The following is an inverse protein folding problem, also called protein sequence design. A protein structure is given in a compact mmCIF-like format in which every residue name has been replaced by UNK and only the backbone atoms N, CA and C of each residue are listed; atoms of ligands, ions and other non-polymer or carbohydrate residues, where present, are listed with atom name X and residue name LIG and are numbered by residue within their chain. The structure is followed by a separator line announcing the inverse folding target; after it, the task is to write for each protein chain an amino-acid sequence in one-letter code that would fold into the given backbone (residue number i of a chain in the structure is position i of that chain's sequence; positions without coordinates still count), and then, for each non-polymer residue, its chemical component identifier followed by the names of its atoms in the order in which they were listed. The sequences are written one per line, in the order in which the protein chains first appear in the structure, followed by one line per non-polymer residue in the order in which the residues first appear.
data_IF_749018918048
#
_entry.id   IF_749018918048
#
_cell.length_a   1.000
_cell.length_b   1.000
_cell.length_c   1.000
_cell.angle_alpha   90.00
_cell.angle_beta   90.00
_cell.angle_gamma   90.00
#
_symmetry.space_group_name_H-M   'P 1'
#
loop_
_entity.id
_entity.type
_entity.pdbx_description
1 polymer ?
#
# COMPACT_ATOMS: atom_id res chain seq x y z
N UNK A 1 -17.41 -11.75 -5.82
CA UNK A 1 -17.39 -10.26 -5.25
C UNK A 1 -16.73 -10.95 -3.84
N UNK A 2 -15.56 -10.38 -3.83
CA UNK A 2 -14.69 -10.93 -2.29
C UNK A 2 -15.41 -10.24 -0.94
N UNK A 3 -16.30 -10.42 -0.35
CA UNK A 3 -16.39 -9.76 0.93
C UNK A 3 -15.34 -9.63 1.58
N UNK A 4 -15.25 -8.11 1.24
CA UNK A 4 -14.01 -7.61 2.43
C UNK A 4 -14.13 -7.84 4.01
N UNK A 5 -13.24 -8.49 4.43
CA UNK A 5 -13.01 -8.52 6.12
C UNK A 5 -13.80 -8.42 7.05
N UNK A 6 -14.71 -8.30 7.84
CA UNK A 6 -15.44 -7.93 8.78
C UNK A 6 -14.96 -6.85 9.63
N UNK A 7 -13.54 -6.91 9.79
CA UNK A 7 -12.38 -6.24 10.75
C UNK A 7 -11.35 -4.85 10.28
N UNK A 8 -12.08 -4.42 9.61
CA UNK A 8 -11.64 -3.29 8.75
C UNK A 8 -12.64 -2.25 9.06
N UNK A 9 -11.93 -1.40 9.35
CA UNK A 9 -10.63 -0.71 9.73
C UNK A 9 -10.09 -1.02 10.90
N UNK A 10 -8.80 -0.80 10.61
CA UNK A 10 -7.95 -1.73 12.17
C UNK A 10 -8.04 -0.52 13.22
N UNK A 11 -8.02 -1.14 14.44
CA UNK A 11 -8.25 -0.64 15.33
C UNK A 11 -6.97 -0.09 16.03
N UNK A 12 -6.98 0.64 16.99
CA UNK A 12 -5.60 1.22 18.27
C UNK A 12 -4.96 -0.09 18.59
N UNK A 13 -5.64 -0.75 18.93
CA UNK A 13 -5.06 -2.18 19.74
C UNK A 13 -3.95 -3.21 18.88
N UNK A 14 -3.95 -3.22 17.27
CA UNK A 14 -3.48 -3.63 16.64
C UNK A 14 -2.25 -3.41 16.41
N UNK A 15 -1.10 -4.30 16.09
CA UNK A 15 0.17 -4.11 15.94
C UNK A 15 0.16 -3.42 14.61
N UNK A 16 -0.53 -3.44 13.71
CA UNK A 16 -0.52 -3.03 12.18
C UNK A 16 -0.79 -1.15 12.70
N UNK A 17 -1.54 -1.26 13.39
CA UNK A 17 -1.86 0.63 13.69
C UNK A 17 -0.15 1.23 14.81
N UNK A 18 0.05 0.01 15.51
CA UNK A 18 1.00 0.53 16.28
C UNK A 18 2.01 0.94 15.53
N UNK A 19 2.72 0.04 14.73
CA UNK A 19 3.59 0.41 13.14
C UNK A 19 3.61 1.53 12.48
N UNK A 20 2.31 1.48 11.91
CA UNK A 20 1.73 2.32 11.20
C UNK A 20 1.58 3.70 11.69
N UNK A 21 1.21 4.33 12.99
CA UNK A 21 0.95 5.43 13.79
C UNK A 21 2.41 5.96 14.07
N UNK A 22 3.84 4.93 13.69
CA UNK A 22 5.07 5.44 13.92
C UNK A 22 5.26 6.64 12.94
N UNK A 23 5.82 8.30 13.25
CA UNK A 23 5.94 8.97 12.36
C UNK A 23 6.93 8.62 11.40
N UNK A 24 8.16 7.76 11.88
CA UNK A 24 9.39 7.37 10.81
C UNK A 24 9.03 6.54 9.84
N UNK A 25 8.24 6.21 9.90
CA UNK A 25 7.30 4.92 8.61
C UNK A 25 6.76 5.61 7.31
N UNK A 26 6.96 7.17 7.30
CA UNK A 26 5.98 8.14 6.61
C UNK A 26 7.34 8.10 5.72
N UNK A 27 8.73 8.18 5.96
CA UNK A 27 10.43 8.11 5.68
C UNK A 27 10.26 6.85 4.65
N UNK A 28 9.46 5.80 4.83
CA UNK A 28 9.53 4.41 4.38
C UNK A 28 9.01 4.74 2.94
N UNK A 29 8.19 5.71 2.65
CA UNK A 29 7.71 6.01 1.21
C UNK A 29 8.53 5.97 0.32
N UNK A 30 9.31 6.30 0.59
CA UNK A 30 10.34 6.75 -0.78
C UNK A 30 11.31 4.95 -1.47
N UNK A 31 10.93 4.95 -0.30
CA UNK A 31 11.66 3.05 -0.43
C UNK A 31 10.93 2.51 -0.99
N UNK A 32 9.45 2.12 -0.51
CA UNK A 32 8.38 1.38 -1.09
C UNK A 32 7.94 2.00 -2.48
N UNK A 33 8.22 3.01 -2.87
CA UNK A 33 8.37 3.53 -4.27
C UNK A 33 9.10 3.03 -4.98
N UNK A 34 10.68 3.08 -5.00
CA UNK A 34 11.83 3.00 -5.54
C UNK A 34 11.41 1.50 -5.81
N UNK A 35 11.30 0.57 -4.86
CA UNK A 35 11.13 -0.85 -5.22
C UNK A 35 9.52 -1.12 -5.82
N UNK A 36 8.59 -0.72 -6.17
CA UNK A 36 7.87 -0.33 -6.50
C UNK A 36 7.96 -0.53 -8.44
N UNK A 37 8.89 1.19 -8.54
CA UNK A 37 8.90 0.78 -9.85
C UNK A 37 10.29 -0.24 -10.55
N UNK A 38 10.91 -0.78 -9.49
CA UNK A 38 11.73 -1.90 -9.82
C UNK A 38 11.02 -2.81 -10.59
N UNK A 39 9.54 -3.00 -10.43
CA UNK A 39 9.22 -4.38 -10.84
C UNK A 39 8.57 -3.80 -12.43
N UNK A 40 8.90 -4.59 -13.38
CA UNK A 40 8.78 -3.46 -15.25
C UNK A 40 7.26 -2.91 -15.51
N UNK A 41 6.12 -3.87 -14.64
CA UNK A 41 4.99 -3.35 -15.16
C UNK A 41 4.55 -2.71 -14.60
N UNK A 42 4.84 -2.57 -12.96
CA UNK A 42 4.48 -1.37 -12.11
C UNK A 42 5.12 0.07 -12.32
N UNK A 43 6.73 -0.65 -12.95
CA UNK A 43 7.27 1.40 -13.42
C UNK A 43 6.62 1.40 -14.89
N UNK A 44 6.31 0.72 -16.13
CA UNK A 44 5.31 1.26 -17.03
C UNK A 44 4.23 1.79 -16.64
N UNK A 45 3.47 1.48 -15.55
CA UNK A 45 2.12 1.78 -15.31
C UNK A 45 2.13 3.14 -14.11
N UNK A 46 3.61 3.33 -13.77
CA UNK A 46 3.67 4.62 -12.93
C UNK A 46 4.20 6.05 -14.14
N UNK A 47 4.76 5.21 -14.96
CA UNK A 47 4.99 6.37 -15.96
C UNK A 47 4.41 6.62 -16.74
N UNK A 48 3.56 6.00 -17.27
CA UNK A 48 2.40 6.28 -18.14
C UNK A 48 1.39 6.62 -17.46
N UNK A 49 0.81 6.45 -16.21
CA UNK A 49 -0.43 6.44 -15.58
C UNK A 49 0.31 7.64 -14.40
N UNK A 50 1.05 7.88 -13.86
CA UNK A 50 1.03 8.93 -12.51
C UNK A 50 1.81 10.21 -13.01
N UNK A 51 1.52 10.99 -11.99
CA UNK A 51 2.33 12.18 -12.51
C UNK A 51 3.14 12.49 -11.09
N UNK A 52 3.91 11.33 -10.98
CA UNK A 52 5.46 11.31 -10.12
C UNK A 52 6.38 12.24 -10.50
N UNK A 53 6.55 12.53 -12.04
CA UNK A 53 7.53 13.00 -12.53
C UNK A 53 7.33 14.62 -12.22
N UNK A 54 6.09 14.84 -12.67
CA UNK A 54 5.51 16.63 -12.01
C UNK A 54 5.42 16.91 -10.78
N UNK A 55 4.88 15.91 -10.09
CA UNK A 55 3.86 16.47 -8.43
C UNK A 55 4.75 15.05 -7.91
N UNK A 56 5.83 15.01 -7.50
CA UNK A 56 6.14 13.44 -6.77
C UNK A 56 5.86 13.58 -4.99
N UNK A 57 5.58 14.80 -4.43
CA UNK A 57 5.31 15.04 -3.15
C UNK A 57 3.82 14.70 -3.09
N UNK A 58 3.10 15.84 -3.97
CA UNK A 58 1.28 15.40 -3.96
C UNK A 58 1.30 13.85 -4.52
N UNK A 59 1.91 13.12 -4.82
CA UNK A 59 1.93 11.96 -5.33
C UNK A 59 2.41 11.31 -3.94
N UNK A 60 3.15 11.50 -3.14
CA UNK A 60 3.42 10.59 -2.12
C UNK A 60 2.35 10.74 -1.09
N UNK A 61 2.07 12.33 -0.85
CA UNK A 61 1.11 12.84 0.31
C UNK A 61 -0.32 11.99 -0.30
N UNK A 62 -1.03 12.02 -1.26
CA UNK A 62 -1.79 11.12 -1.74
C UNK A 62 -2.21 9.87 -1.05
N UNK A 63 -1.43 9.04 -1.76
CA UNK A 63 -0.80 8.06 -1.31
C UNK A 63 -1.37 7.48 -0.06
N UNK A 64 -0.18 8.23 0.72
CA UNK A 64 -0.11 7.86 2.23
C UNK A 64 -1.78 8.22 2.76
N UNK A 65 -2.72 9.41 1.95
CA UNK A 65 -3.83 9.56 2.68
C UNK A 65 -4.80 9.01 2.17
N UNK A 66 -4.41 8.15 1.46
CA UNK A 66 -5.42 7.17 0.90
C UNK A 66 -5.65 6.04 1.94
N UNK A 67 -3.80 5.24 1.67
CA UNK A 67 -3.14 4.14 2.76
C UNK A 67 -4.05 4.38 4.04
N UNK A 68 -4.08 5.45 5.01
CA UNK A 68 -5.09 5.89 6.43
C UNK A 68 -5.97 5.79 5.96
N UNK A 69 -6.79 5.97 5.20
CA UNK A 69 -8.41 6.75 5.39
C UNK A 69 -8.90 4.67 5.39
N UNK A 70 -8.30 3.88 4.13
CA UNK A 70 -8.54 2.68 3.65
C UNK A 70 -8.17 1.34 5.28
N UNK A 71 -6.80 1.66 6.03
CA UNK A 71 -6.75 0.76 6.78
C UNK A 71 -6.81 1.29 7.93
N UNK A 72 -7.25 2.59 8.51
CA UNK A 72 -7.19 3.29 10.03
C UNK A 72 -8.52 4.29 9.52
N UNK A 73 -9.54 4.73 8.78
CA UNK A 73 -10.33 5.74 8.74
C UNK A 73 -11.60 5.04 9.75
N UNK A 74 -12.68 5.66 9.21
CA UNK A 74 -14.00 5.31 9.58
C UNK A 74 -14.15 4.19 8.31
N UNK A 75 -15.37 3.22 8.88
CA UNK A 75 -15.96 2.31 8.08
C UNK A 75 -16.25 2.68 6.33
N UNK A 76 -17.05 3.93 7.12
CA UNK A 76 -17.17 4.96 5.68
C UNK A 76 -16.44 5.46 4.68
N UNK A 77 -15.13 6.14 5.23
CA UNK A 77 -13.88 6.45 4.83
C UNK A 77 -13.02 4.99 3.69
N UNK A 78 -12.71 3.77 4.90
CA UNK A 78 -12.62 2.72 4.40
C UNK A 78 -13.04 2.41 2.49
N UNK A 79 -14.53 2.16 3.37
CA UNK A 79 -14.96 1.47 2.10
C UNK A 79 -15.18 2.35 0.70
N UNK A 80 -15.26 3.71 0.81
CA UNK A 80 -15.23 4.68 -0.22
C UNK A 80 -13.93 5.08 -0.42
N UNK A 81 -12.82 4.71 -0.21
CA UNK A 81 -11.33 4.60 -0.51
C UNK A 81 -10.94 3.51 -1.24
N UNK A 82 -11.85 2.20 -0.64
CA UNK A 82 -11.72 0.83 -1.49
C UNK A 82 -12.28 1.24 -2.95
N UNK A 83 -13.23 2.09 -3.51
CA UNK A 83 -13.86 1.65 -4.40
C UNK A 83 -13.43 2.95 -5.14
N UNK A 84 -12.62 3.65 -4.96
CA UNK A 84 -12.15 4.54 -5.39
C UNK A 84 -10.74 4.25 -5.82
N UNK A 85 -9.85 3.57 -5.18
CA UNK A 85 -8.86 2.77 -5.49
C UNK A 85 -9.46 2.05 -6.87
N UNK A 86 -10.33 1.02 -6.97
CA UNK A 86 -10.63 -0.15 -7.44
C UNK A 86 -11.42 0.86 -8.60
N UNK A 87 -11.72 1.50 -8.74
CA UNK A 87 -12.22 2.40 -10.17
C UNK A 87 -10.99 3.31 -10.67
N UNK A 88 -9.82 3.28 -10.18
CA UNK A 88 -8.78 4.47 -10.48
C UNK A 88 -7.78 3.35 -11.30
N UNK A 89 -7.47 2.21 -10.19
CA UNK A 89 -7.15 1.27 -10.92
C UNK A 89 -7.90 0.40 -12.22
N UNK A 90 -8.91 0.06 -12.82
CA UNK A 90 -9.45 -0.59 -13.90
C UNK A 90 -9.00 0.38 -15.07
N UNK A 91 -8.06 2.00 -15.32
CA UNK A 91 -7.84 2.52 -15.98
C UNK A 91 -6.50 2.53 -16.61
N UNK A 92 -5.86 1.72 -15.47
CA UNK A 92 -4.46 1.58 -15.09
C UNK A 92 -4.16 0.31 -15.79
N UNK A 93 -3.82 0.04 -17.24
CA UNK A 93 -3.18 -0.90 -18.24
C UNK A 93 -2.98 -0.37 -18.98
N UNK A 94 -1.63 -1.29 -20.21
CA UNK A 94 -0.39 -0.59 -21.16
C UNK A 94 -0.02 -1.99 -21.66
N UNK A 95 1.33 -1.07 -21.89
CA UNK A 95 2.20 -2.32 -22.38
C UNK A 95 4.12 -1.94 -21.59
N UNK A 96 4.91 -3.23 -21.01
CA UNK A 96 6.00 -2.73 -20.73
C UNK A 96 6.44 -2.17 -22.33
N UNK A 97 8.11 -1.47 -22.13
CA UNK A 97 9.21 -1.58 -22.76
C UNK A 97 9.21 -2.60 -23.59
N UNK A 98 9.44 -4.02 -23.03
CA UNK A 98 9.49 -5.08 -23.65
C UNK A 98 8.05 -5.71 -24.27
N UNK A 99 7.04 -4.78 -24.80
CA UNK A 99 5.68 -5.54 -25.25
C UNK A 99 4.67 -6.52 -24.33
N UNK A 100 5.53 -6.65 -22.80
CA UNK A 100 4.23 -7.42 -22.12
C UNK A 100 2.91 -6.36 -21.55
N UNK A 101 1.83 -6.55 -21.98
CA UNK A 101 0.96 -6.35 -21.37
C UNK A 101 0.52 -6.22 -20.25
N UNK A 102 0.32 -5.40 -19.14
CA UNK A 102 0.15 -5.26 -17.39
C UNK A 102 -1.72 -4.76 -17.76
N UNK A 103 -1.96 -5.13 -16.40
CA UNK A 103 -2.91 -4.19 -16.17
C UNK A 103 -3.13 -4.13 -14.05
N UNK A 104 -3.58 -3.24 -13.61
CA UNK A 104 -3.02 -2.46 -12.40
C UNK A 104 -4.15 -3.42 -11.29
N UNK A 105 -4.77 -4.06 -11.79
CA UNK A 105 -5.56 -4.74 -10.89
C UNK A 105 -5.29 -6.52 -11.51
N UNK A 106 -4.34 -6.71 -11.59
CA UNK A 106 -3.36 -7.96 -11.43
C UNK A 106 -2.87 -8.56 -10.33
N UNK A 107 -3.11 -9.14 -9.46
CA UNK A 107 -3.27 -10.01 -8.01
C UNK A 107 -1.53 -9.89 -7.47
N UNK A 108 -0.66 -10.11 -8.57
CA UNK A 108 0.52 -10.30 -8.51
C UNK A 108 1.45 -9.03 -8.61
N UNK A 109 0.97 -7.89 -9.42
CA UNK A 109 0.74 -6.59 -8.76
C UNK A 109 0.74 -5.92 -8.13
N UNK A 110 -0.80 -6.04 -7.71
CA UNK A 110 -1.13 -5.71 -6.12
C UNK A 110 -0.13 -6.10 -5.19
N UNK A 111 -0.23 -6.99 -5.16
CA UNK A 111 0.76 -8.20 -3.75
C UNK A 111 2.02 -7.76 -3.86
N UNK A 112 2.64 -7.19 -5.01
CA UNK A 112 3.97 -6.49 -5.41
C UNK A 112 3.56 -4.97 -4.29
N UNK A 113 3.24 -4.20 -4.76
CA UNK A 113 2.75 -2.94 -4.18
C UNK A 113 2.15 -3.57 -2.66
N UNK A 114 1.65 -4.05 -2.24
CA UNK A 114 1.61 -4.40 -0.90
C UNK A 114 2.68 -5.06 -0.37
N UNK A 115 3.51 -5.69 -0.61
CA UNK A 115 4.68 -5.98 0.24
C UNK A 115 5.49 -5.17 0.22
N UNK A 116 5.88 -4.22 -0.78
CA UNK A 116 7.00 -3.28 -0.33
C UNK A 116 6.60 -1.88 0.45
N UNK A 117 5.09 -1.47 0.98
CA UNK A 117 4.83 -1.11 1.80
C UNK A 117 4.98 -1.52 3.23
N UNK A 118 4.45 -2.97 3.15
CA UNK A 118 4.60 -3.31 4.64
C UNK A 118 6.15 -4.30 4.93
N UNK A 119 6.89 -4.54 4.04
CA UNK A 119 8.35 -4.44 4.32
C UNK A 119 9.15 -3.16 4.93
N UNK A 120 8.46 -1.82 3.67
CA UNK A 120 9.34 -1.07 4.24
C UNK A 120 9.05 0.03 6.14
N UNK A 121 7.61 -0.52 5.89
CA UNK A 121 6.53 0.20 7.10
C UNK A 121 7.80 -0.62 8.52
N UNK A 122 7.47 -1.80 8.35
CA UNK A 122 8.04 -2.49 9.54
C UNK A 122 9.76 -2.07 9.27
N UNK A 123 10.72 -2.49 8.50
CA UNK A 123 12.09 -1.67 8.67
C UNK A 123 11.82 -0.34 9.30
N UNK A 124 11.34 1.26 9.06
CA UNK A 124 11.62 2.10 9.25
C UNK A 124 11.06 2.14 10.77
N UNK A 125 10.06 1.64 11.13
CA UNK A 125 9.51 1.34 12.81
C UNK A 125 10.81 0.41 13.74
N UNK A 126 11.57 -0.27 13.14
CA UNK A 126 12.16 -1.06 13.55
C UNK A 126 14.19 -0.30 13.82
N UNK A 127 13.82 0.60 13.05
CA UNK A 127 15.01 1.53 13.19
C UNK A 127 14.95 2.60 14.35
N UNK A 128 13.77 2.94 14.84
CA UNK A 128 13.35 3.74 16.00
C UNK A 128 12.67 3.56 17.85
N UNK A 129 12.43 2.68 17.04
CA UNK A 129 11.42 1.74 18.08
C UNK A 129 12.31 0.01 18.15
N UNK A 130 12.50 -0.56 19.34
CA UNK A 130 12.53 -1.97 19.54
C UNK A 130 11.71 -2.84 18.28
N UNK A 131 12.62 -4.04 18.21
CA UNK A 131 12.06 -4.88 17.12
C UNK A 131 11.00 -5.60 17.25
N UNK A 132 10.38 -5.79 16.60
CA UNK A 132 8.57 -6.71 16.98
C UNK A 132 9.45 -8.63 17.31
N UNK A 133 8.84 -8.55 18.49
CA UNK A 133 9.36 -10.29 18.37
C UNK A 133 8.56 -11.16 17.58
N UNK A 134 8.63 -12.49 17.37
CA UNK A 134 8.57 -13.10 16.54
C UNK A 134 6.99 -13.26 15.94
N UNK A 135 6.17 -13.59 16.97
CA UNK A 135 4.98 -13.47 17.14
C UNK A 135 4.26 -12.11 16.78
N UNK A 136 4.84 -10.75 16.69
CA UNK A 136 4.06 -10.05 16.73
C UNK A 136 4.30 -9.73 15.36
N UNK A 137 5.58 -9.88 14.55
CA UNK A 137 5.49 -9.80 13.44
C UNK A 137 4.50 -10.81 12.65
N UNK A 138 4.19 -11.76 13.07
CA UNK A 138 3.13 -12.63 12.35
C UNK A 138 1.73 -11.78 12.79
N UNK A 139 1.41 -11.25 13.80
CA UNK A 139 0.48 -10.69 13.79
C UNK A 139 0.29 -9.49 13.19
N UNK A 140 1.32 -8.65 13.19
CA UNK A 140 1.66 -7.45 12.24
C UNK A 140 1.09 -7.86 10.65
N UNK A 141 1.81 -9.25 9.90
CA UNK A 141 1.82 -9.48 8.99
C UNK A 141 0.18 -10.07 8.06
N UNK A 142 -0.59 -10.75 9.66
CA UNK A 142 -1.87 -11.20 9.29
C UNK A 142 -2.91 -9.85 9.44
N UNK A 143 -2.71 -8.92 9.98
CA UNK A 143 -3.60 -7.55 10.08
C UNK A 143 -3.10 -6.88 8.63
N UNK A 144 -1.72 -6.87 8.52
CA UNK A 144 -1.62 -6.22 7.28
C UNK A 144 -2.62 -7.02 5.80
N UNK A 145 -2.22 -8.29 5.94
CA UNK A 145 -3.18 -8.64 4.47
C UNK A 145 -4.65 -8.46 5.19
N UNK A 146 -5.42 -7.89 6.05
CA UNK A 146 -7.10 -7.46 6.11
C UNK A 146 -6.87 -5.98 5.34
N UNK A 147 -5.97 -5.35 4.71
CA UNK A 147 -5.85 -3.93 4.20
C UNK A 147 -5.56 -4.31 2.80
N UNK A 148 -4.44 -5.51 2.32
CA UNK A 148 -4.47 -6.08 1.45
C UNK A 148 -5.75 -6.19 0.50
N UNK A 149 -6.31 -7.02 1.09
CA UNK A 149 -7.92 -7.45 1.08
C UNK A 149 -8.60 -6.36 0.47
N UNK A 150 -8.82 -5.52 0.98
CA UNK A 150 -9.46 -3.91 0.40
C UNK A 150 -8.47 -2.85 -0.45
N UNK A 151 -7.96 -3.53 -0.98
CA UNK A 151 -7.17 -3.02 -2.43
C UNK A 151 -7.32 -3.14 -3.35
#
# INVERSE_FOLDING_TARGET
MSKVPERLPLGRDTICWRVNAEPAVITGGGRALLMQVAHPAVGAGVEQHSSYASDPWGRLFRTLDVMMKLGFGTPEQSARQQRMLEKMHRHVEGTTDEGTPYRALDPELLLWVWATLVDSALLMYEQVRPRLRPVEREVFYAESKLVAHAC
#
